data_IF_085126827380
#
_entry.id   IF_085126827380
#
_cell.length_a   1.000
_cell.length_b   1.000
_cell.length_c   1.000
_cell.angle_alpha   90.00
_cell.angle_beta   90.00
_cell.angle_gamma   90.00
#
_symmetry.space_group_name_H-M   'P 1'
#
loop_
_entity.id
_entity.type
_entity.pdbx_description
1 polymer ?
#
# COMPACT_ATOMS: atom_id res chain seq x y z
N UNK A 1 24.49 7.01 0.42
CA UNK A 1 23.67 7.68 -0.37
C UNK A 1 22.75 9.11 -0.25
N UNK A 2 22.76 10.28 -0.62
CA UNK A 2 21.63 11.07 0.13
C UNK A 2 20.69 11.05 -0.88
N UNK A 3 19.30 11.03 -0.09
CA UNK A 3 18.36 11.26 -0.90
C UNK A 3 17.68 11.98 -1.38
N UNK A 4 17.04 12.95 -2.46
CA UNK A 4 17.29 13.93 -3.06
C UNK A 4 15.19 14.23 -2.49
N UNK A 5 15.27 15.72 -2.90
CA UNK A 5 13.61 15.84 -2.22
C UNK A 5 12.63 15.47 -3.32
N UNK A 6 13.44 14.65 -4.64
CA UNK A 6 12.22 14.22 -5.56
C UNK A 6 12.16 13.17 -4.95
N UNK A 7 13.19 12.26 -4.29
CA UNK A 7 12.87 11.00 -3.98
C UNK A 7 12.26 10.93 -3.20
N UNK A 8 12.35 12.17 -2.06
CA UNK A 8 11.51 11.85 -0.84
C UNK A 8 9.94 11.57 -1.22
N UNK A 9 9.49 12.82 -2.55
CA UNK A 9 8.10 12.55 -2.61
C UNK A 9 7.78 11.79 -3.17
N UNK A 10 8.57 11.09 -3.99
CA UNK A 10 7.92 9.76 -4.56
C UNK A 10 7.91 8.52 -3.76
N UNK A 11 8.21 8.15 -2.64
CA UNK A 11 8.24 7.74 -1.27
C UNK A 11 7.09 7.86 -0.92
N UNK A 12 6.67 9.65 -0.62
CA UNK A 12 5.44 9.57 -0.13
C UNK A 12 4.21 9.43 -0.97
N UNK A 13 4.29 9.64 -2.07
CA UNK A 13 3.31 9.08 -2.90
C UNK A 13 3.09 8.00 -2.88
N UNK A 14 4.24 6.52 -2.61
CA UNK A 14 3.85 5.23 -3.06
C UNK A 14 3.40 5.12 -1.92
N UNK A 15 3.61 5.71 -0.32
CA UNK A 15 3.27 5.31 1.07
C UNK A 15 1.49 5.40 0.88
N UNK A 16 1.32 7.16 0.48
CA UNK A 16 -0.64 7.14 0.33
C UNK A 16 -1.04 6.18 -0.15
N UNK A 17 -0.53 4.91 -1.29
CA UNK A 17 -1.29 4.24 -1.38
C UNK A 17 -1.90 3.04 -0.39
N UNK A 18 -1.14 2.78 0.72
CA UNK A 18 -1.01 1.77 1.79
C UNK A 18 -2.46 1.64 2.20
N UNK A 19 -3.20 2.86 2.46
CA UNK A 19 -4.77 2.98 3.28
C UNK A 19 -5.24 1.85 2.16
N UNK A 20 -5.25 1.83 1.13
CA UNK A 20 -6.32 1.07 0.31
C UNK A 20 -5.52 -0.42 -0.18
N UNK A 21 -4.66 -0.69 0.45
CA UNK A 21 -3.46 -2.12 -0.25
C UNK A 21 -4.31 -2.87 0.27
N UNK A 22 -5.00 -3.52 1.36
CA UNK A 22 -6.03 -4.68 1.60
C UNK A 22 -7.18 -5.00 0.41
N UNK A 23 -7.56 -3.50 0.02
CA UNK A 23 -8.72 -3.76 -0.68
C UNK A 23 -8.37 -3.87 -1.92
N UNK A 24 -6.79 -3.47 -2.64
CA UNK A 24 -6.28 -3.68 -4.07
C UNK A 24 -6.07 -5.43 -4.12
N UNK A 25 -5.39 -5.82 -2.93
CA UNK A 25 -5.21 -7.16 -3.48
C UNK A 25 -6.18 -8.01 -3.03
N UNK A 26 -7.36 -7.08 -2.62
CA UNK A 26 -8.46 -8.18 -2.40
C UNK A 26 -9.29 -8.46 -4.03
N UNK A 27 -9.31 -7.21 -4.43
CA UNK A 27 -9.74 -7.01 -5.73
C UNK A 27 -9.20 -8.08 -6.69
N UNK A 28 -7.63 -8.00 -6.19
CA UNK A 28 -7.14 -8.30 -7.43
C UNK A 28 -7.05 -9.97 -7.57
N UNK A 29 -7.24 -10.67 -6.14
CA UNK A 29 -7.75 -11.93 -6.00
C UNK A 29 -8.81 -12.21 -6.30
N UNK A 30 -9.86 -11.38 -6.55
CA UNK A 30 -11.10 -11.58 -7.03
C UNK A 30 -11.24 -11.98 -8.70
N UNK A 31 -10.23 -11.19 -8.88
CA UNK A 31 -9.88 -11.03 -10.74
C UNK A 31 -9.34 -12.01 -11.22
N UNK A 32 -8.86 -12.62 -10.36
CA UNK A 32 -7.94 -13.84 -11.01
C UNK A 32 -8.97 -15.06 -10.15
N UNK A 33 -9.68 -14.64 -9.56
CA UNK A 33 -10.10 -16.49 -8.98
C UNK A 33 -11.69 -16.11 -9.61
N UNK A 34 -11.94 -15.21 -10.19
CA UNK A 34 -13.81 -15.17 -10.56
C UNK A 34 -13.61 -13.93 -11.82
N UNK A 35 -13.04 -14.08 -12.95
CA UNK A 35 -12.95 -13.50 -13.93
C UNK A 35 -13.78 -13.44 -14.10
N UNK A 36 -14.22 -11.86 -14.79
CA UNK A 36 -15.73 -11.48 -15.13
C UNK A 36 -15.51 -11.82 -16.12
N UNK A 37 -15.18 -11.34 -17.21
CA UNK A 37 -15.30 -11.43 -18.15
C UNK A 37 -15.84 -11.68 -18.94
N UNK A 38 -16.51 -11.78 -19.43
CA UNK A 38 -17.37 -11.67 -20.06
C UNK A 38 -17.88 -12.27 -20.42
N UNK A 39 -18.03 -12.49 -20.90
CA UNK A 39 -18.20 -13.82 -20.96
C UNK A 39 -18.59 -14.85 -20.98
N UNK A 40 -18.46 -15.10 -20.48
CA UNK A 40 -18.39 -16.01 -20.58
C UNK A 40 -19.45 -16.84 -20.46
N UNK A 41 -19.36 -16.77 -20.13
CA UNK A 41 -20.38 -17.50 -20.14
C UNK A 41 -20.49 -18.15 -20.51
N UNK A 42 -21.04 -18.45 -20.64
CA UNK A 42 -21.44 -18.99 -21.45
C UNK A 42 -21.52 -20.07 -21.46
N UNK A 43 -21.33 -20.55 -21.46
CA UNK A 43 -21.53 -21.68 -21.56
C UNK A 43 -21.14 -22.12 -20.90
N UNK A 44 -20.93 -21.94 -20.75
CA UNK A 44 -20.15 -22.86 -20.19
C UNK A 44 -20.31 -23.79 -20.07
N UNK A 45 -20.40 -23.91 -19.73
CA UNK A 45 -20.54 -24.67 -19.36
C UNK A 45 -20.46 -25.36 -18.57
N UNK A 46 -20.73 -25.13 -17.77
CA UNK A 46 -21.12 -25.15 -16.82
C UNK A 46 -19.38 -26.24 -16.61
N UNK A 47 -19.85 -27.28 -16.96
CA UNK A 47 -19.09 -28.17 -16.83
C UNK A 47 -17.44 -27.54 -15.89
N UNK A 48 -17.38 -26.75 -16.27
CA UNK A 48 -15.82 -26.89 -16.17
C UNK A 48 -15.74 -26.32 -15.05
N UNK A 49 -16.68 -25.71 -14.32
CA UNK A 49 -16.31 -25.36 -13.66
C UNK A 49 -16.11 -25.99 -11.97
N UNK A 50 -15.85 -26.77 -12.53
CA UNK A 50 -15.77 -28.20 -11.26
C UNK A 50 -14.58 -27.57 -10.73
N UNK A 51 -13.50 -27.26 -11.23
CA UNK A 51 -12.38 -27.28 -10.54
C UNK A 51 -11.30 -26.08 -10.60
N UNK A 52 -12.33 -25.14 -9.97
CA UNK A 52 -11.45 -23.89 -10.21
C UNK A 52 -10.29 -24.11 -9.31
N UNK A 53 -10.46 -24.88 -8.53
CA UNK A 53 -9.42 -24.36 -7.40
C UNK A 53 -8.06 -24.68 -7.45
N UNK A 54 -7.82 -25.70 -8.13
CA UNK A 54 -6.40 -25.99 -8.38
C UNK A 54 -5.74 -24.78 -9.56
N UNK A 55 -6.34 -24.31 -10.28
CA UNK A 55 -6.37 -23.63 -11.68
C UNK A 55 -5.92 -22.18 -10.79
N UNK A 56 -6.95 -21.77 -9.76
CA UNK A 56 -7.18 -20.16 -9.14
C UNK A 56 -5.81 -20.45 -8.44
N UNK A 57 -5.48 -21.37 -7.35
CA UNK A 57 -4.36 -21.43 -6.45
C UNK A 57 -2.80 -21.01 -7.48
N UNK A 58 -2.69 -21.82 -8.94
CA UNK A 58 -1.82 -21.54 -9.39
C UNK A 58 -1.45 -20.14 -10.28
N UNK A 59 -3.13 -19.43 -10.12
CA UNK A 59 -2.63 -18.23 -10.80
C UNK A 59 -2.68 -17.44 -9.83
N UNK A 60 -3.31 -17.27 -8.40
CA UNK A 60 -2.32 -16.47 -7.15
C UNK A 60 -1.38 -16.89 -7.17
N UNK A 61 -0.91 -17.55 -7.14
CA UNK A 61 0.84 -17.95 -6.98
C UNK A 61 1.51 -17.08 -7.91
N UNK A 62 1.23 -17.14 -8.89
CA UNK A 62 2.32 -16.60 -10.02
C UNK A 62 1.99 -15.36 -10.46
N UNK A 63 0.63 -14.94 -10.00
CA UNK A 63 0.82 -13.51 -10.31
C UNK A 63 1.86 -12.50 -9.88
N UNK A 64 2.16 -12.02 -10.93
CA UNK A 64 3.12 -10.52 -10.42
C UNK A 64 2.54 -9.72 -9.50
N UNK A 65 1.02 -9.07 -10.29
CA UNK A 65 1.32 -7.91 -9.55
C UNK A 65 0.73 -8.20 -8.06
N UNK A 66 -0.39 -9.52 -7.86
CA UNK A 66 -0.88 -9.60 -6.36
C UNK A 66 0.45 -9.98 -5.52
N UNK A 67 1.13 -10.83 -6.01
CA UNK A 67 2.68 -10.47 -5.42
C UNK A 67 3.46 -9.23 -5.17
N UNK A 68 3.38 -8.50 -6.00
CA UNK A 68 3.61 -7.05 -5.83
C UNK A 68 3.34 -6.10 -4.53
N UNK A 69 2.11 -6.42 -4.63
CA UNK A 69 0.69 -5.80 -3.66
C UNK A 69 1.37 -6.34 -2.34
N UNK A 70 1.14 -7.49 -1.98
CA UNK A 70 1.74 -8.10 -0.83
C UNK A 70 3.33 -8.01 -0.44
N UNK A 71 4.20 -7.86 -1.45
CA UNK A 71 5.38 -7.23 -1.17
C UNK A 71 5.05 -5.81 -0.18
N UNK A 72 4.51 -4.98 -0.83
CA UNK A 72 4.44 -3.55 -0.71
C UNK A 72 3.83 -3.44 0.83
N UNK A 73 3.01 -4.09 1.04
CA UNK A 73 2.27 -4.18 2.05
C UNK A 73 3.33 -4.59 3.47
N UNK A 74 3.65 -5.73 3.15
CA UNK A 74 4.72 -6.22 4.00
C UNK A 74 5.19 -5.53 4.38
N UNK A 75 5.99 -4.60 3.44
CA UNK A 75 7.61 -3.71 3.50
C UNK A 75 6.85 -2.88 4.67
N UNK A 76 5.71 -2.07 4.52
CA UNK A 76 5.18 -0.82 5.32
C UNK A 76 4.62 -1.90 6.71
N UNK A 77 4.67 -2.49 6.63
CA UNK A 77 4.01 -3.47 7.90
C UNK A 77 5.76 -3.26 8.80
N UNK A 78 6.59 -3.43 8.01
CA UNK A 78 7.91 -3.99 8.50
C UNK A 78 8.13 -2.61 8.87
N UNK A 79 7.93 -1.88 8.15
CA UNK A 79 8.41 -0.22 8.62
C UNK A 79 7.83 -0.18 9.49
N UNK A 80 6.33 0.05 10.01
CA UNK A 80 5.78 0.66 11.36
C UNK A 80 6.16 -0.24 11.82
N UNK A 81 6.93 -1.45 12.21
CA UNK A 81 7.53 -2.08 13.22
C UNK A 81 8.44 -1.15 13.83
N UNK A 82 9.29 -0.66 13.27
CA UNK A 82 10.47 0.12 13.29
C UNK A 82 10.24 1.45 13.88
N UNK A 83 9.38 2.12 13.44
CA UNK A 83 8.46 3.45 14.06
C UNK A 83 8.50 3.60 15.75
N UNK A 84 9.12 4.86 16.02
CA UNK A 84 8.41 5.18 17.46
C UNK A 84 7.16 5.38 17.70
N UNK A 85 6.93 5.25 18.59
CA UNK A 85 5.19 5.84 18.82
C UNK A 85 4.55 7.54 18.45
N UNK A 86 6.22 8.10 17.85
CA UNK A 86 5.84 9.70 17.59
C UNK A 86 5.43 9.77 16.10
N UNK A 87 6.56 8.46 15.34
CA UNK A 87 6.45 8.44 14.14
C UNK A 87 5.44 7.49 13.70
N UNK A 88 4.47 6.67 14.97
CA UNK A 88 3.38 5.85 14.53
C UNK A 88 2.41 7.24 14.29
N UNK A 89 2.30 8.18 15.09
CA UNK A 89 1.11 9.32 14.89
C UNK A 89 1.17 9.81 14.28
N UNK A 90 2.81 10.01 13.38
CA UNK A 90 2.73 10.53 12.38
C UNK A 90 2.01 9.86 10.86
N UNK A 91 2.88 8.96 10.82
CA UNK A 91 2.41 7.54 9.61
C UNK A 91 0.37 7.81 10.23
N UNK A 92 -0.14 7.25 10.87
CA UNK A 92 -1.03 7.25 11.15
C UNK A 92 -2.07 8.29 10.42
N UNK A 93 -1.48 9.81 10.80
CA UNK A 93 -1.82 11.08 10.11
C UNK A 93 -1.87 10.93 8.68
N UNK A 94 -0.55 10.83 8.11
CA UNK A 94 -0.71 11.23 6.80
C UNK A 94 -1.36 9.70 5.97
N UNK A 95 -0.77 9.06 6.08
CA UNK A 95 -0.71 7.58 5.53
C UNK A 95 -1.74 6.46 5.43
N UNK A 96 -2.52 6.47 6.70
CA UNK A 96 -3.20 5.74 7.19
C UNK A 96 -4.81 5.91 7.21
N UNK A 97 -4.78 7.53 6.76
CA UNK A 97 -6.00 8.10 6.48
C UNK A 97 -5.92 8.48 5.08
N UNK A 98 -5.30 7.76 4.11
CA UNK A 98 -5.21 8.54 2.62
C UNK A 98 -6.50 7.94 1.52
N UNK A 99 -6.91 6.51 2.40
CA UNK A 99 -7.92 5.86 1.61
C UNK A 99 -9.35 6.82 1.35
N UNK A 100 -9.33 7.92 2.72
CA UNK A 100 -10.29 8.82 2.03
C UNK A 100 -10.10 10.33 1.43
N UNK A 101 -11.23 10.79 0.85
CA UNK A 101 -10.47 11.96 -0.46
C UNK A 101 -9.39 12.87 0.69
N UNK A 102 -9.90 13.37 1.80
CA UNK A 102 -8.86 13.88 2.42
C UNK A 102 -7.65 13.27 3.01
N UNK A 103 -6.64 13.97 3.27
CA UNK A 103 -5.50 13.32 4.01
C UNK A 103 -4.72 14.83 4.58
N UNK A 104 -3.84 14.67 5.40
CA UNK A 104 -3.35 16.00 5.87
C UNK A 104 -2.39 16.27 5.56
N UNK A 105 -1.85 17.82 5.42
CA UNK A 105 -0.25 18.20 4.85
C UNK A 105 0.14 17.84 6.23
N UNK A 106 1.63 18.10 5.32
CA UNK A 106 2.92 17.88 6.39
C UNK A 106 2.44 18.73 7.56
N UNK A 107 2.11 20.37 6.86
CA UNK A 107 1.96 21.40 7.45
C UNK A 107 1.05 21.31 8.80
N UNK A 108 -0.10 20.33 8.36
CA UNK A 108 -1.59 19.93 9.30
C UNK A 108 -0.83 18.96 10.42
N UNK A 109 0.12 18.19 9.86
CA UNK A 109 0.09 17.24 11.07
C UNK A 109 1.17 17.92 11.66
N UNK A 110 1.88 19.18 11.54
CA UNK A 110 3.10 19.74 12.44
C UNK A 110 1.69 20.36 13.47
N UNK A 111 0.87 21.17 12.85
CA UNK A 111 0.70 21.78 13.51
C UNK A 111 -0.48 20.59 14.81
N UNK A 112 -0.95 19.67 14.50
CA UNK A 112 -1.69 18.70 15.51
C UNK A 112 -0.64 18.34 16.61
N UNK A 113 0.34 18.05 15.98
CA UNK A 113 1.63 17.17 16.49
C UNK A 113 1.83 18.26 17.65
N UNK A 114 2.02 19.96 17.11
CA UNK A 114 2.31 20.57 17.98
C UNK A 114 4.13 21.14 17.57
N UNK A 115 4.23 20.64 16.25
CA UNK A 115 6.20 21.06 15.81
C UNK A 115 6.16 22.16 14.39
N UNK A 116 7.10 22.62 15.21
CA UNK A 116 7.04 23.72 13.81
C UNK A 116 7.20 23.08 12.53
N UNK A 117 7.35 23.97 11.46
CA UNK A 117 7.23 23.46 9.80
C UNK A 117 8.70 22.43 9.99
N UNK A 118 9.64 23.20 10.39
CA UNK A 118 10.99 22.69 9.88
C UNK A 118 10.96 21.36 10.51
N UNK A 119 11.02 21.35 11.59
CA UNK A 119 10.80 19.69 12.40
C UNK A 119 9.41 18.85 11.71
N UNK A 120 8.50 19.31 11.14
CA UNK A 120 7.83 18.20 10.66
C UNK A 120 7.98 17.48 9.80
N UNK A 121 9.10 18.34 8.73
CA UNK A 121 9.86 17.89 7.66
C UNK A 121 11.04 17.25 8.15
N UNK A 122 11.69 17.39 8.74
CA UNK A 122 12.77 16.84 9.60
C UNK A 122 12.24 15.16 9.50
N UNK A 123 11.18 15.13 10.06
CA UNK A 123 10.46 13.80 10.97
C UNK A 123 10.39 12.78 9.84
N UNK A 124 9.28 14.06 8.54
CA UNK A 124 8.73 13.13 7.27
C UNK A 124 9.93 12.57 6.64
N UNK A 125 11.69 12.89 6.88
CA UNK A 125 12.60 12.83 5.78
C UNK A 125 13.17 11.12 6.81
N UNK A 126 13.26 11.12 8.53
CA UNK A 126 13.54 10.34 8.39
C UNK A 126 12.69 8.65 8.91
N UNK A 127 11.21 9.11 8.47
CA UNK A 127 10.47 7.80 8.11
C UNK A 127 10.80 7.20 6.46
N UNK A 128 10.36 8.43 5.84
CA UNK A 128 11.03 7.80 4.33
C UNK A 128 12.10 7.20 4.24
N UNK A 129 13.08 7.88 4.95
CA UNK A 129 14.47 7.37 5.15
C UNK A 129 14.54 6.10 5.24
N UNK A 130 13.83 5.35 6.81
CA UNK A 130 13.52 4.31 6.83
C UNK A 130 12.83 3.21 6.00
N UNK A 131 11.83 3.83 4.94
CA UNK A 131 11.17 3.06 4.18
C UNK A 131 11.77 2.61 2.94
N UNK A 132 12.73 3.25 2.68
CA UNK A 132 13.53 3.50 1.48
C UNK A 132 14.76 2.27 1.65
N UNK A 133 15.10 2.32 2.88
CA UNK A 133 15.80 1.38 3.39
C UNK A 133 15.25 -0.46 3.33
N UNK A 134 14.07 -0.44 3.55
CA UNK A 134 13.37 -1.62 3.76
C UNK A 134 13.00 -2.03 2.22
N UNK A 135 13.16 -0.68 0.97
CA UNK A 135 12.99 -1.99 -0.54
C UNK A 135 14.12 -1.64 -0.86
#
# INVERSE_FOLDING_TARGET
MRITETDLNALDNKLLRYSGINREIALRREELTFPHKEGISVGSKGNTVSRPTETAVLKLDSDVKLRNLILFKDTVEALLEGLDEEQKKIFHLRWMNAASIFYYTWEEIGEQLHFSRKTIYRKRRVILEKFAQLQ
#
